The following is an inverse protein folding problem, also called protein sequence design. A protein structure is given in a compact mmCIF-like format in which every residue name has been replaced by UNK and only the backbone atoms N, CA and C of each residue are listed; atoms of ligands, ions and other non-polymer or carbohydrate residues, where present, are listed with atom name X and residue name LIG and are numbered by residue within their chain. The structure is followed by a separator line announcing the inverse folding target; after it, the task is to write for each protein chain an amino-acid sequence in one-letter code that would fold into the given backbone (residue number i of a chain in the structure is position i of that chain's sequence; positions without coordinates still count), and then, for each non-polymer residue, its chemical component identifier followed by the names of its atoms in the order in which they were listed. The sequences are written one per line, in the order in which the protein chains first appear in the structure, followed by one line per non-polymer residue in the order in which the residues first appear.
data_IF_229607368397
#
_entry.id   IF_229607368397
#
_cell.length_a   1.000
_cell.length_b   1.000
_cell.length_c   1.000
_cell.angle_alpha   90.00
_cell.angle_beta   90.00
_cell.angle_gamma   90.00
#
_symmetry.space_group_name_H-M   'P 1'
#
loop_
_entity.id
_entity.type
_entity.pdbx_description
1 polymer ?
#
# COMPACT_ATOMS: atom_id res chain seq x y z
N UNK A 1 -23.78 -13.92 -11.89
CA UNK A 1 -22.78 -13.19 -12.78
C UNK A 1 -21.99 -12.29 -12.76
N UNK A 2 -21.18 -12.19 -12.65
CA UNK A 2 -20.18 -10.93 -12.64
C UNK A 2 -19.99 -10.04 -13.69
N UNK A 3 -20.09 -8.71 -12.91
CA UNK A 3 -20.46 -7.80 -14.22
C UNK A 3 -19.51 -6.60 -13.66
N UNK A 4 -18.36 -5.96 -15.36
CA UNK A 4 -17.74 -4.94 -14.60
C UNK A 4 -17.88 -3.94 -15.03
N UNK A 5 -17.58 -3.37 -13.36
CA UNK A 5 -18.28 -1.21 -13.46
C UNK A 5 -16.80 -0.88 -13.52
N UNK A 6 -17.14 0.89 -13.34
CA UNK A 6 -16.18 1.52 -13.92
C UNK A 6 -15.91 1.84 -12.25
N UNK A 7 -14.80 1.90 -11.83
CA UNK A 7 -14.55 2.47 -10.47
C UNK A 7 -14.81 4.05 -10.30
N UNK A 8 -14.93 4.39 -9.17
CA UNK A 8 -15.18 5.42 -9.32
C UNK A 8 -13.69 6.30 -8.13
N UNK A 9 -13.28 7.38 -9.56
CA UNK A 9 -12.12 8.06 -8.75
C UNK A 9 -12.14 9.10 -8.46
N UNK A 10 -11.69 9.65 -7.06
CA UNK A 10 -11.96 10.74 -6.15
C UNK A 10 -10.71 11.81 -7.08
N UNK A 11 -11.28 12.95 -7.80
CA UNK A 11 -10.63 14.04 -8.22
C UNK A 11 -9.22 14.61 -7.01
N UNK A 12 -9.49 14.52 -5.60
CA UNK A 12 -8.63 15.15 -4.94
C UNK A 12 -7.44 13.91 -4.99
N UNK A 13 -7.87 13.05 -4.50
CA UNK A 13 -6.83 12.24 -4.18
C UNK A 13 -5.68 11.57 -5.84
N UNK A 14 -6.74 11.89 -7.15
CA UNK A 14 -5.83 12.16 -8.24
C UNK A 14 -4.88 13.11 -8.57
N UNK A 15 -5.33 14.31 -7.61
CA UNK A 15 -4.70 15.32 -7.89
C UNK A 15 -3.37 15.68 -7.10
N UNK A 16 -3.48 15.57 -6.32
CA UNK A 16 -2.55 15.11 -4.75
C UNK A 16 -0.90 14.25 -5.42
N UNK A 17 -1.64 13.10 -6.51
CA UNK A 17 -0.60 12.06 -6.79
C UNK A 17 0.25 12.08 -8.25
N UNK A 18 -1.02 13.55 -8.48
CA UNK A 18 -0.22 13.87 -9.92
C UNK A 18 0.67 14.66 -9.44
N UNK A 19 0.44 15.80 -8.65
CA UNK A 19 1.29 16.41 -8.27
C UNK A 19 2.56 15.86 -7.16
N UNK A 20 2.46 14.19 -6.55
CA UNK A 20 3.29 14.35 -6.28
C UNK A 20 4.22 13.29 -7.18
N UNK A 21 4.05 13.63 -8.38
CA UNK A 21 4.83 13.27 -9.65
C UNK A 21 4.26 11.97 -10.38
N UNK A 22 3.24 11.43 -9.82
CA UNK A 22 3.13 10.37 -10.75
C UNK A 22 2.64 10.61 -12.04
N UNK A 23 2.27 9.62 -12.98
CA UNK A 23 1.57 9.89 -14.20
C UNK A 23 0.92 10.02 -14.57
N UNK A 24 -0.54 10.72 -15.37
CA UNK A 24 -1.34 10.66 -14.89
C UNK A 24 -2.29 9.92 -15.11
N UNK A 25 -2.03 8.66 -15.76
CA UNK A 25 -2.57 6.95 -15.42
C UNK A 25 -2.17 6.29 -14.63
N UNK A 26 -1.27 6.58 -13.67
CA UNK A 26 -1.16 5.97 -12.71
C UNK A 26 -1.80 6.48 -11.47
N UNK A 27 -1.78 7.57 -11.40
CA UNK A 27 -3.15 8.74 -10.53
C UNK A 27 -3.71 8.26 -10.36
N UNK A 28 -4.96 7.96 -11.52
CA UNK A 28 -5.86 7.91 -11.65
C UNK A 28 -6.07 5.97 -11.20
N UNK A 29 -5.44 5.42 -11.55
CA UNK A 29 -5.46 3.96 -11.16
C UNK A 29 -5.10 4.02 -9.66
N UNK A 30 -4.41 4.33 -9.07
CA UNK A 30 -3.78 4.30 -7.64
C UNK A 30 -5.23 5.20 -6.99
N UNK A 31 -5.51 6.17 -7.35
CA UNK A 31 -6.54 7.37 -7.18
C UNK A 31 -8.23 6.55 -6.72
N UNK A 32 -8.24 5.96 -7.65
CA UNK A 32 -9.67 4.91 -7.69
C UNK A 32 -9.63 3.41 -6.94
N UNK A 33 -8.23 3.29 -6.18
CA UNK A 33 -7.88 1.88 -5.37
C UNK A 33 -7.66 2.60 -4.08
N UNK A 34 -8.31 3.78 -3.74
CA UNK A 34 -7.96 4.19 -2.43
C UNK A 34 -6.74 5.03 -2.24
N UNK A 35 -5.71 4.41 -3.13
CA UNK A 35 -4.24 5.54 -3.00
C UNK A 35 -4.40 6.86 -2.48
N UNK A 36 -4.15 7.33 -1.37
CA UNK A 36 -4.14 9.11 -1.17
C UNK A 36 -2.79 9.34 -0.99
N UNK A 37 -1.84 8.93 -0.91
CA UNK A 37 -0.11 9.21 -0.69
C UNK A 37 0.66 8.14 -1.44
N UNK A 38 1.74 8.90 -1.88
CA UNK A 38 2.83 8.31 -2.29
C UNK A 38 3.67 7.11 -1.65
N UNK A 39 3.33 7.17 -0.79
CA UNK A 39 3.91 6.29 0.34
C UNK A 39 3.04 5.29 0.56
N UNK A 40 2.47 5.09 0.56
CA UNK A 40 1.43 3.94 0.35
C UNK A 40 1.54 2.64 -0.90
N UNK A 41 2.35 3.24 -1.70
CA UNK A 41 3.08 2.60 -3.00
C UNK A 41 4.20 2.56 -3.05
N UNK A 42 5.07 2.97 -1.90
CA UNK A 42 6.56 2.81 -2.10
C UNK A 42 6.80 1.28 -1.96
N UNK A 43 7.86 1.14 -2.71
CA UNK A 43 8.36 -0.42 -2.55
C UNK A 43 9.52 -0.58 -1.93
N UNK A 44 10.07 -0.12 -1.47
CA UNK A 44 10.95 -0.53 -0.54
C UNK A 44 10.10 -0.20 1.15
N UNK A 45 9.29 -0.12 1.41
CA UNK A 45 8.19 -0.32 2.21
C UNK A 45 8.84 0.55 3.62
N UNK A 46 9.13 2.14 3.65
CA UNK A 46 10.19 2.17 4.87
C UNK A 46 9.30 2.63 6.08
N UNK A 47 7.76 2.52 6.19
CA UNK A 47 7.33 2.74 6.58
C UNK A 47 6.82 1.15 7.66
N UNK A 48 7.11 0.30 7.60
CA UNK A 48 7.35 -0.99 7.98
C UNK A 48 7.73 -0.67 9.41
N UNK A 49 6.69 -1.41 9.84
CA UNK A 49 7.38 -1.44 11.62
C UNK A 49 8.91 -2.83 12.37
N UNK A 50 9.76 -1.99 12.54
CA UNK A 50 10.81 -3.25 12.91
C UNK A 50 10.22 -4.33 13.40
N UNK A 51 11.17 -5.21 12.99
CA UNK A 51 10.99 -6.64 13.29
C UNK A 51 10.98 -6.97 15.08
N UNK A 52 11.23 -5.80 16.00
CA UNK A 52 11.53 -6.13 16.80
C UNK A 52 10.12 -5.26 17.89
N UNK A 53 9.56 -4.44 16.81
CA UNK A 53 7.93 -3.69 17.47
C UNK A 53 7.42 -4.41 17.41
N UNK A 54 6.69 -5.58 16.37
CA UNK A 54 5.86 -6.84 16.12
C UNK A 54 5.43 -7.65 17.73
N UNK A 55 4.37 -7.09 17.63
CA UNK A 55 3.40 -8.21 18.58
C UNK A 55 4.10 -9.32 18.87
N UNK A 56 4.39 -10.03 19.84
CA UNK A 56 5.33 -11.70 19.77
C UNK A 56 6.03 -12.29 19.14
N UNK A 57 6.65 -11.24 18.42
CA UNK A 57 7.89 -11.28 17.29
C UNK A 57 8.70 -12.38 17.90
N UNK A 58 9.51 -12.48 18.84
CA UNK A 58 10.51 -13.09 19.47
C UNK A 58 9.76 -14.67 19.86
N UNK A 59 8.67 -14.84 20.01
CA UNK A 59 8.20 -16.30 20.56
C UNK A 59 7.56 -17.00 18.87
N UNK A 60 7.41 -16.32 18.39
CA UNK A 60 7.31 -16.62 16.44
C UNK A 60 8.47 -16.72 16.01
N UNK A 61 9.81 -15.99 16.17
CA UNK A 61 10.71 -16.29 15.90
C UNK A 61 11.29 -17.96 16.16
N UNK A 62 11.65 -17.92 18.03
CA UNK A 62 11.99 -19.21 18.26
C UNK A 62 10.80 -20.51 17.35
N UNK A 63 9.77 -20.36 17.12
CA UNK A 63 8.88 -21.57 16.80
C UNK A 63 9.22 -21.60 15.67
N UNK A 64 9.46 -20.76 14.75
CA UNK A 64 9.68 -20.82 13.28
C UNK A 64 11.12 -21.48 13.34
N UNK A 65 12.67 -21.07 14.21
CA UNK A 65 13.61 -21.72 14.36
C UNK A 65 13.62 -23.42 14.77
N UNK A 66 12.91 -23.88 15.26
CA UNK A 66 12.67 -25.04 16.22
C UNK A 66 12.23 -25.61 14.98
N UNK A 67 11.15 -25.51 13.74
CA UNK A 67 10.29 -26.00 12.76
C UNK A 67 11.10 -26.17 11.14
N UNK A 68 12.36 -25.34 11.24
CA UNK A 68 13.35 -25.65 10.32
C UNK A 68 14.38 -26.56 10.10
#
# INVERSE_FOLDING_TARGET
MPSVTTRPCPADARTALEQAGFAPAWARLYAARGVTHPEQVAHRLPQLLPPAGLLHIERAAALLADAV
#
